data_IF_485497215954
#
_entry.id   IF_485497215954
#
_cell.length_a   1.000
_cell.length_b   1.000
_cell.length_c   1.000
_cell.angle_alpha   90.00
_cell.angle_beta   90.00
_cell.angle_gamma   90.00
#
_symmetry.space_group_name_H-M   'P 1'
#
loop_
_entity.id
_entity.type
_entity.pdbx_description
1 polymer ?
#
# COMPACT_ATOMS: atom_id res chain seq x y z
N UNK A 1 29.64 21.63 8.62
CA UNK A 1 27.90 21.33 8.39
C UNK A 1 28.43 19.98 7.49
N UNK A 2 28.63 19.02 7.86
CA UNK A 2 28.50 18.04 6.77
C UNK A 2 27.18 17.49 5.90
N UNK A 3 26.86 18.25 4.77
CA UNK A 3 25.54 18.01 4.24
C UNK A 3 25.26 16.10 4.22
N UNK A 4 25.16 15.81 4.51
CA UNK A 4 24.87 14.06 3.97
C UNK A 4 24.16 14.17 2.63
N UNK A 5 24.96 14.09 1.64
CA UNK A 5 24.61 14.16 0.36
C UNK A 5 23.76 12.15 0.70
N UNK A 6 22.66 12.29 0.49
CA UNK A 6 21.96 11.07 0.78
C UNK A 6 21.53 10.46 -1.15
N UNK A 7 22.89 9.87 -0.92
CA UNK A 7 22.49 9.29 -2.50
C UNK A 7 21.15 8.64 -2.70
N UNK A 8 20.79 9.65 -3.36
CA UNK A 8 19.19 8.91 -3.71
C UNK A 8 19.91 7.17 -4.54
N UNK A 9 19.14 6.58 -4.26
CA UNK A 9 19.05 5.21 -4.94
C UNK A 9 18.34 5.65 -6.52
N UNK A 10 18.61 4.62 -7.26
CA UNK A 10 18.01 5.09 -8.68
C UNK A 10 16.71 3.98 -8.63
N UNK A 11 15.62 3.66 -8.63
CA UNK A 11 14.40 2.78 -9.08
C UNK A 11 14.80 1.08 -9.72
N UNK A 12 16.12 1.19 -10.50
CA UNK A 12 16.74 -0.42 -10.52
C UNK A 12 17.05 -1.05 -9.86
N UNK A 13 17.98 -0.57 -8.64
CA UNK A 13 19.02 -0.75 -8.03
C UNK A 13 17.93 -1.44 -6.69
N UNK A 14 16.42 -0.19 -6.35
CA UNK A 14 15.40 -0.75 -5.49
C UNK A 14 15.12 -1.65 -6.03
N UNK A 15 14.47 -2.37 -7.18
CA UNK A 15 14.11 -3.06 -7.86
C UNK A 15 14.64 -4.10 -7.36
N UNK A 16 16.12 -4.51 -7.68
CA UNK A 16 16.90 -6.12 -6.93
C UNK A 16 16.53 -5.60 -5.91
N UNK A 17 16.91 -4.88 -4.97
CA UNK A 17 16.31 -5.71 -3.63
C UNK A 17 15.29 -6.16 -2.90
N UNK A 18 13.95 -5.29 -3.56
CA UNK A 18 12.79 -6.11 -3.34
C UNK A 18 13.14 -7.73 -4.13
N UNK A 19 13.73 -7.49 -5.34
CA UNK A 19 13.68 -9.27 -5.56
C UNK A 19 14.19 -10.36 -4.69
N UNK A 20 15.61 -9.63 -4.44
CA UNK A 20 16.58 -10.30 -3.39
C UNK A 20 15.66 -10.68 -2.02
N UNK A 21 14.81 -9.26 -1.35
CA UNK A 21 13.92 -9.96 -0.54
C UNK A 21 13.31 -10.92 -0.48
N UNK A 22 12.43 -10.80 -1.74
CA UNK A 22 10.90 -11.87 -2.06
C UNK A 22 11.74 -13.16 -1.99
N UNK A 23 12.79 -13.45 -3.19
CA UNK A 23 14.22 -14.50 -2.86
C UNK A 23 14.18 -14.82 -1.54
N UNK A 24 14.74 -14.42 -0.83
CA UNK A 24 15.11 -14.64 0.47
C UNK A 24 13.57 -15.12 1.34
N UNK A 25 12.58 -14.14 1.36
CA UNK A 25 11.41 -14.63 2.30
C UNK A 25 10.37 -15.80 1.68
N UNK A 26 10.85 -15.82 0.22
CA UNK A 26 10.41 -17.28 -0.39
C UNK A 26 11.05 -18.36 0.40
N UNK A 27 12.67 -18.54 0.24
CA UNK A 27 13.48 -19.57 0.58
C UNK A 27 13.30 -19.69 1.91
N UNK A 28 13.18 -18.72 3.10
CA UNK A 28 13.00 -18.97 4.23
C UNK A 28 11.78 -19.63 5.13
N UNK A 29 10.76 -19.01 4.13
CA UNK A 29 9.15 -19.07 4.79
C UNK A 29 8.33 -19.86 3.91
N UNK A 30 8.71 -19.93 2.75
CA UNK A 30 7.37 -20.34 1.40
C UNK A 30 6.84 -21.82 1.46
N UNK A 31 8.03 -22.72 2.29
CA UNK A 31 7.32 -23.98 2.58
C UNK A 31 6.84 -24.28 3.80
N UNK A 32 7.26 -23.87 4.73
CA UNK A 32 6.32 -23.59 5.76
C UNK A 32 5.04 -23.05 5.24
N UNK A 33 4.62 -22.34 4.79
CA UNK A 33 3.13 -21.85 4.50
C UNK A 33 2.73 -22.88 3.80
N UNK A 34 3.07 -23.14 2.44
CA UNK A 34 2.47 -23.83 1.52
C UNK A 34 2.27 -25.21 2.63
N UNK A 35 2.78 -25.60 3.30
CA UNK A 35 2.56 -26.75 4.77
C UNK A 35 1.62 -26.87 5.28
N UNK A 36 1.15 -25.33 5.36
CA UNK A 36 -0.27 -25.15 6.45
C UNK A 36 -1.18 -25.07 5.60
N UNK A 37 -1.21 -23.94 4.51
CA UNK A 37 -2.29 -24.05 3.76
C UNK A 37 -3.01 -25.25 3.03
N UNK A 38 -1.82 -26.41 2.53
CA UNK A 38 -2.18 -27.66 1.90
C UNK A 38 -3.41 -28.54 3.08
N UNK A 39 -3.05 -28.25 4.26
CA UNK A 39 -3.83 -28.97 5.31
C UNK A 39 -5.17 -28.33 5.54
N UNK A 40 -5.34 -27.35 5.00
CA UNK A 40 -7.23 -26.43 5.46
C UNK A 40 -8.14 -27.23 4.39
N UNK A 41 -8.89 -27.90 5.58
CA UNK A 41 -10.05 -28.28 4.99
C UNK A 41 -11.05 -27.35 4.77
N UNK A 42 -11.11 -27.35 3.26
CA UNK A 42 -12.64 -26.28 2.36
C UNK A 42 -13.95 -26.80 2.56
N UNK A 43 -13.75 -27.83 2.98
CA UNK A 43 -15.69 -28.10 3.83
C UNK A 43 -15.97 -28.23 4.94
N UNK A 44 -14.92 -27.35 5.82
CA UNK A 44 -15.51 -27.69 7.32
C UNK A 44 -15.76 -25.64 7.26
N UNK A 45 -16.60 -25.64 8.14
CA UNK A 45 -17.20 -24.17 8.50
C UNK A 45 -16.40 -24.11 9.32
N UNK A 46 -15.61 -22.85 9.06
CA UNK A 46 -14.62 -22.37 9.89
C UNK A 46 -13.15 -22.10 8.57
N UNK A 47 -12.88 -22.58 7.51
CA UNK A 47 -11.90 -22.83 6.75
C UNK A 47 -11.99 -21.41 6.45
N UNK A 48 -12.42 -20.57 6.60
CA UNK A 48 -11.88 -18.62 5.99
C UNK A 48 -11.30 -18.42 7.69
N UNK A 49 -11.18 -18.33 8.60
CA UNK A 49 -10.58 -17.83 9.72
C UNK A 49 -9.20 -18.09 9.78
N UNK A 50 -9.07 -20.07 9.49
CA UNK A 50 -8.08 -20.74 9.64
C UNK A 50 -7.22 -20.20 8.20
N UNK A 51 -7.33 -20.14 7.09
CA UNK A 51 -7.27 -19.42 5.68
C UNK A 51 -6.04 -17.73 6.62
N UNK A 52 -7.04 -16.83 7.38
CA UNK A 52 -6.78 -15.88 7.51
C UNK A 52 -5.62 -15.64 8.85
N UNK A 53 -5.68 -16.71 10.10
CA UNK A 53 -4.69 -16.89 10.59
C UNK A 53 -3.29 -17.24 9.86
N UNK A 54 -3.22 -18.09 9.16
CA UNK A 54 -2.32 -18.64 8.48
C UNK A 54 -1.74 -17.21 7.90
N UNK A 55 -2.65 -16.33 6.92
CA UNK A 55 -2.08 -15.26 5.98
C UNK A 55 -1.30 -14.42 7.31
N UNK A 56 -1.74 -14.32 8.41
CA UNK A 56 -1.69 -13.24 9.66
C UNK A 56 -0.53 -13.56 10.05
N UNK A 57 0.08 -15.02 10.65
CA UNK A 57 1.07 -15.41 11.21
C UNK A 57 2.22 -14.91 10.34
N UNK A 58 1.89 -15.17 9.48
CA UNK A 58 3.11 -15.12 7.59
C UNK A 58 3.36 -13.66 7.66
N UNK A 59 2.38 -13.43 8.06
CA UNK A 59 2.50 -11.32 7.39
C UNK A 59 3.63 -10.54 8.77
N UNK A 60 3.17 -11.57 10.19
CA UNK A 60 3.80 -11.15 11.22
C UNK A 60 5.38 -11.38 10.64
N UNK A 61 5.73 -12.58 10.37
CA UNK A 61 7.40 -13.05 10.03
C UNK A 61 8.02 -11.97 8.94
N UNK A 62 7.36 -12.05 8.45
CA UNK A 62 7.99 -11.04 7.33
C UNK A 62 7.93 -9.70 7.38
N UNK A 63 7.27 -8.98 8.67
CA UNK A 63 7.04 -7.52 8.69
C UNK A 63 8.02 -7.10 9.13
N UNK A 64 9.58 -7.19 9.45
CA UNK A 64 11.05 -6.71 9.17
C UNK A 64 11.19 -6.24 7.77
N UNK A 65 10.85 -7.42 6.52
CA UNK A 65 11.10 -7.27 5.57
C UNK A 65 10.34 -5.93 4.56
N UNK A 66 9.12 -6.49 5.34
CA UNK A 66 7.50 -5.56 4.95
C UNK A 66 8.25 -3.89 5.08
N UNK A 67 8.35 -3.85 6.12
CA UNK A 67 9.21 -2.42 6.73
C UNK A 67 10.12 -1.52 6.08
N UNK A 68 10.95 -2.58 5.30
CA UNK A 68 11.93 -2.40 4.73
C UNK A 68 11.85 -1.84 3.27
N UNK A 69 11.12 -2.46 2.75
CA UNK A 69 10.62 -2.82 1.16
C UNK A 69 9.67 -1.28 1.38
N UNK A 70 8.74 -0.95 2.18
CA UNK A 70 7.53 0.20 2.45
C UNK A 70 8.56 1.14 2.37
N UNK A 71 9.49 1.83 3.13
CA UNK A 71 10.32 2.46 3.83
C UNK A 71 11.15 2.91 2.44
N UNK A 72 11.89 1.86 1.41
CA UNK A 72 12.85 2.13 0.45
C UNK A 72 11.66 2.73 -0.89
N UNK A 73 10.29 1.94 -0.40
CA UNK A 73 9.65 2.18 -1.84
C UNK A 73 8.97 3.97 -1.66
N UNK A 74 8.73 4.49 -0.11
CA UNK A 74 8.48 5.59 0.39
C UNK A 74 9.53 6.87 -0.24
N UNK A 75 11.12 6.45 -0.02
CA UNK A 75 12.29 7.38 -0.06
C UNK A 75 12.23 7.29 -1.54
N UNK A 76 12.39 6.41 -2.33
CA UNK A 76 12.39 6.88 -3.87
C UNK A 76 11.13 7.35 -4.69
N UNK A 77 9.75 7.17 -4.64
CA UNK A 77 8.48 8.44 -4.79
C UNK A 77 9.23 9.42 -3.90
N UNK A 78 9.24 10.04 -2.95
CA UNK A 78 9.64 10.87 -2.45
C UNK A 78 10.85 11.65 -3.41
N UNK A 79 11.81 10.94 -3.56
CA UNK A 79 12.64 11.78 -4.36
C UNK A 79 12.73 12.12 -5.90
N UNK A 80 11.56 11.32 -6.73
CA UNK A 80 11.58 11.26 -7.50
C UNK A 80 10.39 12.50 -7.58
N UNK A 81 9.63 12.39 -7.02
CA UNK A 81 8.86 13.54 -6.67
C UNK A 81 7.34 13.13 -7.06
N UNK A 82 7.20 11.43 -7.48
CA UNK A 82 6.23 11.07 -7.87
C UNK A 82 5.71 10.80 -9.13
N UNK A 83 6.75 11.76 -9.97
CA UNK A 83 6.78 11.51 -11.29
C UNK A 83 6.90 10.54 -12.59
N UNK A 84 7.06 9.60 -12.06
CA UNK A 84 7.17 7.76 -12.67
C UNK A 84 6.56 6.89 -12.15
N UNK A 85 5.20 7.25 -11.84
CA UNK A 85 4.45 6.24 -11.53
C UNK A 85 4.13 4.47 -12.04
N UNK A 86 4.98 4.52 -13.48
CA UNK A 86 4.81 3.48 -13.96
C UNK A 86 5.95 2.42 -13.78
N UNK A 87 6.94 3.29 -13.69
CA UNK A 87 8.49 2.81 -13.17
C UNK A 87 8.00 1.56 -11.66
N UNK A 88 6.86 2.79 -10.87
CA UNK A 88 6.78 1.90 -9.68
C UNK A 88 6.15 1.09 -9.77
N UNK A 89 4.97 1.14 -10.80
CA UNK A 89 3.75 -0.24 -11.20
C UNK A 89 4.66 -0.93 -11.63
N UNK A 90 5.89 -1.53 -12.44
CA UNK A 90 6.90 -2.10 -12.54
C UNK A 90 7.74 -2.99 -11.57
N UNK A 91 7.48 -2.35 -10.54
CA UNK A 91 8.48 -2.36 -8.91
C UNK A 91 7.85 -3.24 -8.49
N UNK A 92 6.18 -3.26 -8.37
CA UNK A 92 5.27 -4.01 -7.86
C UNK A 92 5.03 -5.31 -8.38
N UNK A 93 4.80 -5.14 -9.27
CA UNK A 93 4.35 -6.51 -10.51
C UNK A 93 5.16 -7.64 -10.58
N UNK A 94 6.31 -6.91 -10.48
CA UNK A 94 7.51 -8.45 -10.16
C UNK A 94 7.68 -9.18 -8.83
N UNK A 95 7.06 -8.74 -7.99
CA UNK A 95 7.59 -8.95 -6.89
C UNK A 95 6.07 -10.40 -6.27
N UNK A 96 6.54 -11.76 -6.25
CA UNK A 96 5.25 -12.79 -6.59
C UNK A 96 4.33 -12.74 -5.41
N UNK A 97 4.99 -12.62 -4.55
CA UNK A 97 4.53 -13.11 -2.96
C UNK A 97 3.83 -12.01 -2.44
N UNK A 98 5.00 -10.63 -2.06
CA UNK A 98 5.05 -9.59 -1.67
C UNK A 98 4.18 -8.34 -1.82
N UNK A 99 4.11 -8.35 -3.42
CA UNK A 99 3.04 -7.96 -4.08
C UNK A 99 1.01 -7.94 -3.09
N UNK A 100 1.15 -8.96 -2.46
CA UNK A 100 0.00 -8.65 -1.88
C UNK A 100 0.05 -8.14 -0.34
N UNK A 101 1.10 -8.43 0.08
CA UNK A 101 1.61 -7.43 1.43
C UNK A 101 2.38 -6.31 1.76
N UNK A 102 2.70 -5.86 0.53
CA UNK A 102 2.93 -4.11 0.65
C UNK A 102 1.89 -3.60 1.26
N UNK A 103 0.69 -3.38 0.66
CA UNK A 103 -0.79 -2.79 1.24
C UNK A 103 -0.30 -2.84 2.59
N UNK A 104 -0.42 -2.16 3.40
CA UNK A 104 -0.73 -2.05 5.12
C UNK A 104 -1.64 -2.54 5.59
N UNK A 105 -2.43 -3.26 6.54
CA UNK A 105 -3.41 -3.53 7.16
C UNK A 105 -4.03 -2.50 7.95
N UNK A 106 -5.39 -2.20 8.11
CA UNK A 106 -5.83 -1.18 8.84
C UNK A 106 -5.48 -1.94 10.36
N UNK A 107 -4.93 -2.95 10.77
CA UNK A 107 -3.92 -2.98 12.11
C UNK A 107 -2.81 -2.53 12.22
N UNK A 108 -1.90 -2.31 10.85
CA UNK A 108 -0.82 -1.53 10.71
C UNK A 108 -0.86 -0.26 10.96
N UNK A 109 -1.89 0.07 9.98
CA UNK A 109 -1.85 1.61 10.35
C UNK A 109 -2.70 2.38 11.64
N UNK A 110 -3.28 1.29 12.53
CA UNK A 110 -3.68 1.35 13.53
C UNK A 110 -1.96 1.86 14.53
N UNK A 111 -1.06 0.77 14.48
CA UNK A 111 -0.16 1.10 14.99
C UNK A 111 0.78 2.34 14.89
N UNK A 112 1.06 2.67 13.38
CA UNK A 112 1.66 3.47 12.79
C UNK A 112 1.34 4.82 13.02
N UNK A 113 -0.40 5.05 13.44
CA UNK A 113 -1.11 6.39 13.58
C UNK A 113 -0.56 6.55 15.28
N UNK A 114 -0.80 5.44 15.75
CA UNK A 114 -0.60 5.71 17.69
C UNK A 114 0.73 5.95 17.56
N UNK A 115 1.54 5.54 16.70
CA UNK A 115 3.54 6.16 16.78
C UNK A 115 3.32 7.42 15.91
N UNK A 116 2.54 8.02 15.61
CA UNK A 116 2.49 9.71 15.33
C UNK A 116 2.85 9.99 13.85
N UNK A 117 2.59 8.82 13.06
CA UNK A 117 3.28 8.86 12.00
C UNK A 117 1.66 8.63 10.80
N UNK A 118 1.42 8.84 9.64
CA UNK A 118 0.74 8.86 8.53
C UNK A 118 1.56 8.58 7.35
N UNK A 119 2.42 7.85 7.54
CA UNK A 119 3.23 7.18 6.62
C UNK A 119 2.83 6.30 5.83
N UNK A 120 1.98 4.78 6.48
CA UNK A 120 1.46 4.14 5.78
C UNK A 120 0.25 4.03 5.31
N UNK A 121 -0.45 5.55 5.42
CA UNK A 121 -1.63 6.02 4.80
C UNK A 121 -0.82 6.68 3.32
N UNK A 122 -0.28 7.27 3.72
CA UNK A 122 0.61 7.88 2.08
C UNK A 122 1.11 6.90 1.28
N UNK A 123 1.35 5.71 2.00
CA UNK A 123 1.84 4.55 1.00
C UNK A 123 0.66 4.25 0.54
N UNK A 124 -0.24 3.57 1.23
CA UNK A 124 -1.78 2.95 0.73
C UNK A 124 -2.24 4.01 -0.03
N UNK A 125 -1.99 5.46 -0.31
CA UNK A 125 -2.82 6.26 -1.56
C UNK A 125 -1.87 6.05 -2.97
N UNK A 126 -0.49 6.54 -2.32
CA UNK A 126 0.31 5.87 -3.59
C UNK A 126 0.39 4.49 -3.85
N UNK A 127 0.46 3.37 -3.30
CA UNK A 127 0.15 2.26 -4.05
C UNK A 127 -1.10 2.34 -4.85
N UNK A 128 -2.41 2.08 -4.19
CA UNK A 128 -3.28 2.89 -4.81
C UNK A 128 -3.44 4.12 -6.66
N UNK A 129 -2.58 4.42 -6.37
CA UNK A 129 -2.49 5.36 -7.59
C UNK A 129 -1.60 4.78 -8.67
N UNK A 130 -0.55 3.71 -8.57
CA UNK A 130 0.29 3.07 -8.81
C UNK A 130 -0.39 1.30 -9.53
N UNK A 131 -1.36 0.55 -8.88
CA UNK A 131 -2.40 -0.50 -9.00
C UNK A 131 -3.41 -0.08 -10.20
N UNK A 132 -3.10 0.87 -10.40
CA UNK A 132 -4.82 1.47 -11.19
C UNK A 132 -4.22 0.82 -12.81
N UNK A 133 -2.70 0.29 -13.15
CA UNK A 133 -3.23 -0.84 -14.46
C UNK A 133 -3.33 -1.86 -14.64
N UNK A 134 -3.92 -2.43 -13.37
CA UNK A 134 -4.66 -3.62 -13.73
C UNK A 134 -6.41 -3.88 -13.94
N UNK A 135 -6.56 -5.06 -15.02
CA UNK A 135 -7.84 -4.82 -15.30
C UNK A 135 -9.20 -5.42 -14.40
N UNK A 136 -8.78 -5.43 -13.16
CA UNK A 136 -9.51 -6.46 -12.14
C UNK A 136 -9.26 -5.40 -10.88
N UNK A 137 -9.06 -4.03 -10.31
CA UNK A 137 -8.76 -3.40 -9.92
C UNK A 137 -10.14 -3.08 -8.68
N UNK A 138 -11.43 -4.10 -8.51
CA UNK A 138 -12.39 -3.73 -7.42
C UNK A 138 -11.98 -3.84 -6.41
N UNK A 139 -10.91 -4.77 -5.75
CA UNK A 139 -10.36 -4.87 -4.48
C UNK A 139 -9.46 -3.89 -3.99
N UNK A 140 -8.74 -2.95 -4.50
CA UNK A 140 -8.47 -1.64 -4.43
C UNK A 140 -9.18 -0.63 -4.24
N UNK A 141 -10.67 -0.79 -4.52
CA UNK A 141 -11.64 0.31 -5.00
C UNK A 141 -12.12 -0.05 -3.51
N UNK A 142 -12.44 -1.07 -3.31
CA UNK A 142 -12.49 -1.63 -1.62
C UNK A 142 -11.86 -0.80 -0.68
N UNK A 143 -10.78 -0.90 -1.02
CA UNK A 143 -9.44 -0.92 0.20
C UNK A 143 -9.72 0.49 0.08
N UNK A 144 -9.74 1.32 -0.75
CA UNK A 144 -9.66 2.99 -1.06
C UNK A 144 -10.86 3.24 0.09
N UNK A 145 -12.16 2.91 -0.46
CA UNK A 145 -13.38 2.99 0.50
C UNK A 145 -13.28 2.93 1.36
N UNK A 146 -12.74 1.80 2.03
CA UNK A 146 -13.10 1.57 3.32
C UNK A 146 -11.29 2.07 4.28
N UNK A 147 -10.10 2.58 3.11
CA UNK A 147 -9.27 3.55 3.93
C UNK A 147 -9.46 4.67 4.20
N UNK A 148 -10.70 5.81 3.69
CA UNK A 148 -11.21 7.13 3.73
C UNK A 148 -12.58 6.72 5.27
N UNK A 149 -13.20 5.64 5.20
CA UNK A 149 -13.62 5.63 6.27
C UNK A 149 -13.21 5.63 7.33
N UNK A 150 -11.96 4.70 7.42
CA UNK A 150 -11.22 4.47 8.51
C UNK A 150 -10.31 5.70 9.16
N UNK A 151 -9.93 6.46 8.14
CA UNK A 151 -9.54 7.71 8.55
C UNK A 151 -10.20 9.05 9.10
N UNK A 152 -11.61 8.80 8.36
CA UNK A 152 -12.70 9.95 8.85
C UNK A 152 -12.82 9.07 10.55
N UNK A 153 -12.66 8.14 10.61
CA UNK A 153 -12.97 7.62 12.58
C UNK A 153 -11.89 7.97 12.89
N UNK A 154 -10.55 7.80 12.49
CA UNK A 154 -9.48 8.28 13.45
C UNK A 154 -9.27 9.46 13.29
N UNK A 155 -10.13 10.38 12.64
CA UNK A 155 -9.66 12.07 12.48
C UNK A 155 -8.77 12.51 12.09
N UNK A 156 -8.19 11.98 10.81
CA UNK A 156 -6.87 12.11 10.05
C UNK A 156 -7.06 12.98 9.10
N UNK A 157 -6.21 14.04 8.77
CA UNK A 157 -5.98 15.04 7.66
C UNK A 157 -5.99 14.62 6.72
N UNK A 158 -6.67 13.24 5.77
CA UNK A 158 -6.68 12.89 4.77
C UNK A 158 -6.67 13.66 3.60
N UNK A 159 -7.30 15.15 3.44
CA UNK A 159 -7.32 16.35 2.72
C UNK A 159 -6.30 16.76 2.57
N UNK A 160 -5.20 16.74 3.48
CA UNK A 160 -4.32 17.49 3.30
C UNK A 160 -2.86 16.19 2.70
N UNK A 161 -2.87 14.89 3.12
CA UNK A 161 -2.02 14.31 1.85
C UNK A 161 -2.96 14.06 0.60
N UNK A 162 -4.19 13.64 0.47
CA UNK A 162 -4.78 13.70 -0.87
C UNK A 162 -4.54 14.83 -1.83
N UNK A 163 -4.35 16.10 -1.14
CA UNK A 163 -4.46 17.54 -1.83
C UNK A 163 -2.39 17.65 -2.43
N UNK A 164 -1.58 17.11 -1.27
CA UNK A 164 -0.39 17.45 -1.68
C UNK A 164 0.14 15.71 -2.93
N UNK A 165 -1.06 14.40 -3.01
CA UNK A 165 -0.79 13.47 -4.42
C UNK A 165 -1.54 14.12 -5.68
N UNK A 166 -2.11 14.90 -4.82
CA UNK A 166 -3.26 15.36 -6.35
C UNK A 166 -2.51 15.57 -7.28
N UNK A 167 -1.13 16.17 -7.57
CA UNK A 167 -0.30 17.23 -8.39
C UNK A 167 0.00 15.90 -9.14
N UNK A 168 0.21 14.61 -8.61
CA UNK A 168 0.65 13.46 -9.30
C UNK A 168 -0.36 13.11 -9.63
N UNK A 169 -1.51 12.68 -9.08
CA UNK A 169 -2.35 11.31 -9.79
C UNK A 169 -3.04 12.04 -10.92
N UNK A 170 -2.51 11.07 -11.86
CA UNK A 170 -3.53 10.81 -13.34
C UNK A 170 -4.62 10.74 -13.48
N UNK A 171 -4.78 11.47 -14.37
CA UNK A 171 -6.19 11.24 -15.53
C UNK A 171 -6.58 10.48 -16.50
N UNK A 172 -5.23 10.02 -17.14
CA UNK A 172 -5.20 8.61 -17.72
C UNK A 172 -5.70 7.28 -17.56
N UNK A 173 -5.46 7.18 -16.50
CA UNK A 173 -5.82 5.54 -15.59
C UNK A 173 -7.11 5.18 -15.17
N UNK A 174 -7.91 4.97 -15.22
CA UNK A 174 -9.56 5.22 -14.90
C UNK A 174 -9.83 3.82 -13.92
N UNK A 175 -10.81 4.18 -13.07
CA UNK A 175 -11.34 2.92 -11.54
C UNK A 175 -12.60 3.17 -12.70
N UNK A 176 -12.85 2.14 -13.50
CA UNK A 176 -14.54 2.60 -14.44
C UNK A 176 -14.86 3.80 -14.83
N UNK A 177 -15.43 4.98 -14.72
CA UNK A 177 -15.53 6.32 -14.93
C UNK A 177 -15.15 7.09 -14.58
N UNK A 178 -14.54 6.95 -13.42
CA UNK A 178 -13.42 7.54 -12.44
C UNK A 178 -12.19 7.87 -12.79
N UNK A 179 -11.66 8.57 -12.93
CA UNK A 179 -9.79 8.78 -13.17
C UNK A 179 -9.60 8.87 -11.16
N UNK A 180 -8.24 7.98 -10.77
CA UNK A 180 -7.70 8.65 -9.76
C UNK A 180 -7.48 9.97 -9.19
N UNK A 181 -7.39 11.30 -10.45
CA UNK A 181 -7.38 12.32 -9.88
C UNK A 181 -8.84 12.32 -9.99
N UNK A 182 -9.78 12.28 -9.83
CA UNK A 182 -11.62 12.55 -9.73
C UNK A 182 -11.51 11.58 -8.61
N UNK A 183 -11.19 10.95 -8.43
CA UNK A 183 -11.35 10.39 -6.93
C UNK A 183 -11.03 10.74 -6.06
N UNK A 184 -9.65 11.40 -5.79
CA UNK A 184 -9.20 12.18 -5.08
C UNK A 184 -9.63 13.75 -4.82
N UNK A 185 -10.29 14.40 -5.58
CA UNK A 185 -11.17 15.65 -5.96
C UNK A 185 -12.68 15.06 -5.23
N UNK A 186 -12.76 14.06 -5.35
CA UNK A 186 -14.08 13.85 -4.70
C UNK A 186 -14.07 13.96 -3.45
N UNK A 187 -13.18 12.65 -3.02
CA UNK A 187 -12.89 12.95 -1.44
C UNK A 187 -12.39 13.85 -1.10
N UNK A 188 -11.69 14.55 -1.25
CA UNK A 188 -11.35 16.45 -1.02
C UNK A 188 -12.61 17.03 -0.93
N UNK A 189 -13.40 17.07 -1.50
CA UNK A 189 -14.48 17.95 -1.20
C UNK A 189 -15.37 17.28 -0.55
N UNK A 190 -15.90 15.76 -0.15
CA UNK A 190 -16.67 15.33 0.53
C UNK A 190 -16.03 15.44 2.15
N UNK A 191 -14.51 15.46 2.63
CA UNK A 191 -13.74 15.74 3.21
C UNK A 191 -13.82 17.24 3.99
N UNK A 192 -14.96 17.89 3.23
CA UNK A 192 -15.03 19.53 3.73
C UNK A 192 -15.88 19.33 4.83
N UNK A 193 -15.21 20.44 6.03
CA UNK A 193 -16.55 20.12 6.70
C UNK A 193 -17.91 21.06 6.39
N UNK A 194 -18.89 20.31 6.28
CA UNK A 194 -20.42 21.50 5.64
C UNK A 194 -19.98 22.29 6.62
N UNK A 195 -20.05 23.93 5.71
CA UNK A 195 -20.03 25.46 6.12
C UNK A 195 -21.72 25.15 6.61
N UNK A 196 -21.64 25.30 8.28
CA UNK A 196 -22.73 25.39 9.17
C UNK A 196 -23.97 25.67 8.14
N UNK A 197 -24.92 24.65 8.60
CA UNK A 197 -26.63 25.33 8.56
C UNK A 197 -26.36 26.65 9.82
N UNK A 198 -26.63 27.65 9.20
CA UNK A 198 -26.81 29.04 9.73
C UNK A 198 -28.20 28.44 10.63
#
# INVERSE_FOLDING_TARGET
>A
MEQSITYMENIFTVKSKIELIDEEITHKYADELRAKESRIDFTKDGWVEEMRQIESEYRQKIQPELAFIRRTIGEVLAGNKFKDLQAMASLLEDTQRLQHYITPTFGELDENIFDGSSEYITLSLVLFMVRNLEPDARDEMVYFSDLIRYCDTKKIDLRSILKHLLSYASNEIKYGNYSVRTLFLNTIEQTTPSKKQQ
#
